data_IF_391873341715
#
_entry.id   IF_391873341715
#
_cell.length_a   1.000
_cell.length_b   1.000
_cell.length_c   1.000
_cell.angle_alpha   90.00
_cell.angle_beta   90.00
_cell.angle_gamma   90.00
#
_symmetry.space_group_name_H-M   'P 1'
#
loop_
_entity.id
_entity.type
_entity.pdbx_description
1 polymer ?
#
# COMPACT_ATOMS: atom_id res chain seq x y z
N UNK A 1 30.97 6.98 -12.24
CA UNK A 1 29.74 6.61 -12.74
C UNK A 1 28.33 6.70 -12.70
N UNK A 2 28.02 7.98 -13.38
CA UNK A 2 27.02 8.91 -13.41
C UNK A 2 25.75 7.75 -13.75
N UNK A 3 24.76 7.27 -12.94
CA UNK A 3 23.58 6.61 -12.68
C UNK A 3 22.84 7.38 -13.69
N UNK A 4 22.38 7.48 -15.11
CA UNK A 4 21.50 7.90 -15.72
C UNK A 4 20.64 7.60 -15.07
N UNK A 5 19.29 8.99 -15.04
CA UNK A 5 17.98 8.81 -15.00
C UNK A 5 17.17 7.86 -15.45
N UNK A 6 16.59 7.31 -14.76
CA UNK A 6 15.45 5.78 -15.95
C UNK A 6 14.44 6.86 -16.00
N UNK A 7 13.47 6.76 -17.45
CA UNK A 7 12.78 6.90 -17.62
C UNK A 7 11.53 6.78 -16.41
N UNK A 8 11.61 5.39 -15.75
CA UNK A 8 10.97 5.18 -15.18
C UNK A 8 10.83 5.82 -13.87
N UNK A 9 12.41 6.82 -13.31
CA UNK A 9 11.76 7.44 -12.34
C UNK A 9 11.66 8.63 -12.66
N UNK A 10 11.72 9.39 -13.51
CA UNK A 10 10.78 10.44 -14.09
C UNK A 10 9.25 10.12 -14.04
N UNK A 11 8.98 9.37 -13.89
CA UNK A 11 7.67 8.93 -14.21
C UNK A 11 6.46 8.85 -12.87
N UNK A 12 7.53 8.19 -12.30
CA UNK A 12 7.45 8.48 -10.59
C UNK A 12 7.62 9.56 -10.16
N UNK A 13 8.83 10.43 -10.15
CA UNK A 13 8.64 11.92 -9.74
C UNK A 13 7.65 12.54 -10.26
N UNK A 14 6.99 12.74 -11.39
CA UNK A 14 6.14 13.49 -11.65
C UNK A 14 4.68 13.05 -11.85
N UNK A 15 4.65 11.86 -11.21
CA UNK A 15 3.46 11.15 -10.90
C UNK A 15 3.12 12.16 -9.37
N UNK A 16 4.50 11.91 -8.37
CA UNK A 16 4.08 12.07 -7.29
C UNK A 16 4.04 13.86 -7.04
N UNK A 17 4.57 14.38 -8.19
CA UNK A 17 4.23 15.78 -8.21
C UNK A 17 3.01 15.83 -8.55
N UNK A 18 2.29 15.61 -9.34
CA UNK A 18 1.23 15.73 -10.08
C UNK A 18 0.07 15.31 -8.73
N UNK A 19 -0.21 14.44 -8.17
CA UNK A 19 -1.03 14.25 -7.03
C UNK A 19 -1.10 15.12 -5.92
N UNK A 20 0.42 15.41 -5.70
CA UNK A 20 0.53 16.25 -4.44
C UNK A 20 0.00 17.32 -5.11
N UNK A 21 0.40 17.92 -5.97
CA UNK A 21 0.40 19.35 -6.51
C UNK A 21 -1.53 19.60 -6.95
N UNK A 22 -2.48 17.95 -6.88
CA UNK A 22 -3.81 18.78 -7.76
C UNK A 22 -4.33 18.36 -5.73
N UNK A 23 -3.98 17.95 -4.73
CA UNK A 23 -4.20 17.69 -3.51
C UNK A 23 -3.90 19.82 -3.03
N UNK A 24 -3.05 20.25 -3.75
CA UNK A 24 -3.22 21.53 -3.04
C UNK A 24 -3.78 22.39 -3.71
N UNK A 25 -3.72 22.14 -4.51
CA UNK A 25 -4.63 23.33 -5.97
C UNK A 25 -6.56 23.12 -5.45
N UNK A 26 -6.66 21.85 -5.32
CA UNK A 26 -7.58 21.58 -4.81
C UNK A 26 -8.52 22.47 -3.53
N UNK A 27 -7.48 21.70 -2.68
CA UNK A 27 -7.12 22.92 -1.24
C UNK A 27 -7.53 24.28 -1.37
N UNK A 28 -7.17 24.88 -2.28
CA UNK A 28 -7.38 26.88 -2.32
C UNK A 28 -8.51 26.91 -3.15
N UNK A 29 -9.15 26.09 -3.49
CA UNK A 29 -10.69 26.43 -3.99
C UNK A 29 -11.31 27.19 -3.45
N UNK A 30 -12.21 27.48 -3.58
CA UNK A 30 -13.34 28.48 -2.81
C UNK A 30 -13.87 26.84 -1.96
N UNK A 31 -14.53 27.29 -0.53
CA UNK A 31 -15.29 26.47 0.13
C UNK A 31 -16.64 25.46 -0.74
N UNK A 32 -17.15 25.91 -1.12
CA UNK A 32 -18.49 25.82 -2.17
C UNK A 32 -18.01 24.75 -3.14
N UNK A 33 -17.15 25.21 -3.68
CA UNK A 33 -16.59 24.29 -5.06
C UNK A 33 -15.74 23.16 -3.86
N UNK A 34 -15.24 22.71 -3.27
CA UNK A 34 -14.45 21.49 -2.06
C UNK A 34 -15.64 21.19 -2.16
N UNK A 35 -16.63 21.40 -1.53
CA UNK A 35 -17.78 20.51 -0.69
C UNK A 35 -18.61 20.05 -1.95
N UNK A 36 -18.79 20.55 -3.33
CA UNK A 36 -18.76 19.79 -4.17
C UNK A 36 -18.23 18.75 -4.88
N UNK A 37 -17.01 18.37 -4.56
CA UNK A 37 -16.25 17.81 -5.07
C UNK A 37 -16.13 16.22 -3.92
N UNK A 38 -16.90 16.58 -2.42
CA UNK A 38 -16.64 15.70 -1.54
C UNK A 38 -17.60 14.64 -2.05
N UNK A 39 -17.46 13.16 -1.66
CA UNK A 39 -18.11 12.20 -1.79
C UNK A 39 -19.39 11.80 -0.56
N UNK A 40 -20.60 11.89 -0.81
CA UNK A 40 -21.79 11.91 -0.22
C UNK A 40 -22.01 10.33 -0.08
N UNK A 41 -22.44 9.74 1.24
CA UNK A 41 -22.91 8.56 0.67
C UNK A 41 -24.75 8.77 0.53
N UNK A 42 -25.37 9.65 0.51
CA UNK A 42 -26.92 9.93 0.01
C UNK A 42 -26.67 10.52 -1.38
N UNK A 43 -25.61 10.30 -1.88
CA UNK A 43 -25.90 10.55 -3.22
C UNK A 43 -24.54 9.98 -4.18
N UNK A 44 -25.39 8.85 -5.16
CA UNK A 44 -24.21 8.40 -5.95
C UNK A 44 -23.80 9.40 -7.06
N UNK A 45 -22.36 9.28 -7.13
CA UNK A 45 -21.64 10.15 -8.27
C UNK A 45 -20.29 9.93 -8.01
N UNK A 46 -20.07 8.87 -9.25
CA UNK A 46 -18.79 8.67 -9.35
C UNK A 46 -17.79 9.33 -9.75
N UNK A 47 -18.09 11.02 -10.31
CA UNK A 47 -16.91 11.44 -10.34
C UNK A 47 -16.51 12.35 -8.94
N UNK A 48 -17.71 12.29 -7.62
CA UNK A 48 -17.42 12.86 -6.38
C UNK A 48 -16.38 11.59 -5.72
N UNK A 49 -16.65 10.08 -6.30
CA UNK A 49 -16.25 9.15 -6.01
C UNK A 49 -14.50 9.14 -5.97
N UNK A 50 -14.26 9.68 -7.72
CA UNK A 50 -13.03 10.17 -7.92
C UNK A 50 -12.12 11.05 -6.80
N UNK A 51 -12.92 12.58 -7.19
CA UNK A 51 -12.34 13.88 -6.66
C UNK A 51 -12.44 14.23 -5.32
N UNK A 52 -13.55 13.46 -4.34
CA UNK A 52 -12.94 13.29 -2.93
C UNK A 52 -11.57 12.70 -2.38
N UNK A 53 -10.71 12.08 -3.23
CA UNK A 53 -9.25 11.44 -3.08
C UNK A 53 -8.51 13.07 -2.77
N UNK A 54 -8.56 13.89 -3.47
CA UNK A 54 -7.85 15.47 -3.72
C UNK A 54 -8.28 16.31 -2.80
N UNK A 55 -9.98 16.49 -1.51
CA UNK A 55 -10.25 17.12 -1.28
C UNK A 55 -9.79 16.81 0.51
N UNK A 56 -9.47 18.36 1.02
CA UNK A 56 -8.84 17.88 2.53
C UNK A 56 -9.80 18.91 3.98
N UNK A 57 -10.11 18.00 4.83
CA UNK A 57 -10.97 19.34 5.59
C UNK A 57 -9.58 20.45 6.08
N UNK A 58 -8.75 20.37 6.31
CA UNK A 58 -7.85 21.58 6.56
C UNK A 58 -6.48 21.30 6.40
N UNK A 59 -5.55 21.90 6.66
CA UNK A 59 -3.93 22.01 6.35
C UNK A 59 -3.42 21.36 6.88
N UNK A 60 -3.89 20.74 8.06
CA UNK A 60 -2.64 19.88 8.53
C UNK A 60 -3.15 18.20 8.03
N UNK A 61 -4.16 18.19 7.84
CA UNK A 61 -4.97 16.60 7.24
C UNK A 61 -4.34 17.06 5.39
N UNK A 62 -4.71 18.12 4.89
CA UNK A 62 -3.59 17.94 3.65
C UNK A 62 -1.95 17.70 3.56
N UNK A 63 -1.52 18.41 4.48
CA UNK A 63 -0.23 18.01 4.70
C UNK A 63 0.30 17.05 5.12
N UNK A 64 -0.43 16.54 6.21
CA UNK A 64 -0.21 15.13 6.90
C UNK A 64 -0.05 13.92 5.53
N UNK A 65 -1.27 14.01 4.58
CA UNK A 65 -1.34 13.34 3.73
C UNK A 65 -0.38 13.22 2.75
N UNK A 66 0.14 14.48 2.14
CA UNK A 66 0.61 14.74 1.17
C UNK A 66 2.28 14.15 2.02
N UNK A 67 2.57 14.55 3.03
CA UNK A 67 3.74 13.84 3.66
C UNK A 67 4.02 12.43 3.90
N UNK A 68 2.94 12.02 3.93
CA UNK A 68 2.78 10.20 4.14
C UNK A 68 2.75 9.71 2.67
N UNK A 69 1.89 10.41 1.81
CA UNK A 69 2.30 9.58 0.46
C UNK A 69 3.15 9.67 -0.24
N UNK A 70 4.01 11.06 -0.06
CA UNK A 70 5.37 11.12 -0.34
C UNK A 70 6.59 10.44 0.05
N UNK A 71 6.79 10.44 1.45
CA UNK A 71 7.34 9.23 1.90
C UNK A 71 7.29 7.76 2.18
N UNK A 72 5.94 7.38 2.35
CA UNK A 72 5.77 6.05 2.28
C UNK A 72 5.92 5.76 0.70
N UNK A 73 5.44 6.22 -0.39
CA UNK A 73 5.84 6.00 -1.82
C UNK A 73 7.27 6.07 -2.39
N UNK A 74 8.14 6.78 -1.96
CA UNK A 74 9.38 6.83 -2.03
C UNK A 74 10.17 5.42 -1.11
N UNK A 75 9.70 5.15 0.04
CA UNK A 75 10.26 3.84 0.62
C UNK A 75 9.39 2.40 -0.31
N UNK A 76 8.55 2.55 -1.04
CA UNK A 76 8.22 1.37 -1.46
C UNK A 76 8.59 1.01 -2.68
N UNK A 77 9.00 2.73 -3.76
CA UNK A 77 9.19 2.87 -4.99
C UNK A 77 11.29 2.27 -4.76
N UNK A 78 11.25 2.85 -3.55
CA UNK A 78 13.21 2.10 -3.51
C UNK A 78 13.17 0.92 -3.32
N UNK A 79 11.97 0.09 -2.82
CA UNK A 79 12.15 -1.45 -2.36
C UNK A 79 12.17 -2.03 -3.60
N UNK A 80 10.95 -1.31 -4.32
CA UNK A 80 11.08 -1.84 -5.87
C UNK A 80 12.02 -1.98 -6.92
N UNK A 81 12.24 -0.35 -6.80
CA UNK A 81 13.36 -0.53 -7.66
C UNK A 81 14.49 -1.03 -7.55
N UNK A 82 15.30 -1.00 -6.09
CA UNK A 82 16.24 -2.07 -6.15
C UNK A 82 16.12 -3.80 -6.31
N UNK A 83 14.80 -3.99 -6.49
CA UNK A 83 14.06 -5.57 -6.81
C UNK A 83 13.77 -5.52 -8.24
N UNK A 84 14.03 -4.28 -9.21
CA UNK A 84 13.79 -3.91 -10.61
C UNK A 84 12.63 -4.50 -10.97
N UNK A 85 11.35 -4.06 -9.95
CA UNK A 85 10.39 -4.31 -10.30
C UNK A 85 9.49 -2.66 -10.02
N UNK A 86 10.21 -1.66 -10.63
CA UNK A 86 9.76 -0.32 -10.68
C UNK A 86 7.92 -0.47 -11.99
N UNK A 87 8.34 -0.82 -12.77
CA UNK A 87 6.65 -1.16 -13.24
C UNK A 87 5.85 -2.02 -12.72
N UNK A 88 5.82 -2.64 -11.89
CA UNK A 88 4.51 -3.39 -11.12
C UNK A 88 3.86 -2.13 -10.28
N UNK A 89 5.33 -1.41 -9.28
CA UNK A 89 5.11 -0.48 -8.31
C UNK A 89 3.93 0.49 -9.27
N UNK A 90 4.66 1.12 -10.33
CA UNK A 90 3.68 2.00 -11.40
C UNK A 90 2.49 1.31 -11.56
N UNK A 91 2.47 0.40 -11.73
CA UNK A 91 0.94 0.07 -11.50
C UNK A 91 0.03 -0.04 -10.88
N UNK A 92 0.67 -0.45 -9.96
CA UNK A 92 0.03 -0.53 -8.60
C UNK A 92 -0.20 1.05 -7.84
N UNK A 93 0.30 1.86 -7.95
CA UNK A 93 0.52 3.53 -7.69
C UNK A 93 -0.92 3.84 -8.65
N UNK A 94 -0.97 3.56 -9.55
CA UNK A 94 -2.07 4.17 -10.51
C UNK A 94 -2.96 3.37 -10.34
N UNK A 95 -3.79 2.11 -10.03
CA UNK A 95 -4.44 1.36 -9.75
C UNK A 95 -5.08 2.00 -8.29
N UNK A 96 -4.16 2.36 -7.19
CA UNK A 96 -4.35 2.57 -5.83
C UNK A 96 -4.93 4.64 -6.20
N UNK A 97 -4.35 5.23 -6.52
CA UNK A 97 -5.16 6.66 -7.16
C UNK A 97 -6.06 6.44 -8.31
N UNK A 98 -6.31 5.30 -8.95
CA UNK A 98 -7.35 5.84 -10.18
C UNK A 98 -8.49 4.51 -9.76
N UNK A 99 -8.71 3.22 -9.05
CA UNK A 99 -9.11 2.56 -8.56
C UNK A 99 -10.25 2.27 -7.23
N UNK A 100 -8.85 2.06 -6.23
CA UNK A 100 -9.65 2.31 -4.82
C UNK A 100 -10.13 3.67 -4.10
N UNK A 101 -10.48 5.06 -5.03
CA UNK A 101 -11.61 5.44 -4.31
C UNK A 101 -12.54 5.25 -4.77
N UNK A 102 -12.91 4.39 -5.66
CA UNK A 102 -14.40 4.12 -6.32
C UNK A 102 -14.83 3.04 -5.41
N UNK A 103 -13.89 1.59 -5.12
CA UNK A 103 -13.70 0.63 -4.46
C UNK A 103 -14.46 1.14 -2.77
N UNK A 104 -14.04 1.96 -2.25
CA UNK A 104 -13.97 2.71 -1.31
C UNK A 104 -15.11 3.35 -1.02
N UNK A 105 -15.58 3.98 -1.86
CA UNK A 105 -16.62 5.03 -2.33
C UNK A 105 -18.11 4.22 -2.19
N UNK A 106 -18.07 3.16 -3.11
CA UNK A 106 -19.26 2.39 -3.45
C UNK A 106 -19.37 1.69 -1.55
N UNK A 107 -18.60 1.06 -1.15
CA UNK A 107 -18.19 0.55 0.17
C UNK A 107 -18.82 1.27 1.60
N UNK A 108 -18.29 2.24 1.26
CA UNK A 108 -18.89 3.62 1.67
C UNK A 108 -20.30 4.01 1.81
N UNK A 109 -20.97 4.16 0.14
CA UNK A 109 -22.02 4.40 0.31
C UNK A 109 -22.91 3.19 0.88
N UNK A 110 -22.67 2.13 0.39
CA UNK A 110 -23.52 1.03 1.23
C UNK A 110 -23.58 0.49 2.62
N UNK A 111 -22.65 0.79 3.14
CA UNK A 111 -22.34 0.72 4.61
C UNK A 111 -23.18 1.69 5.40
N UNK A 112 -22.95 3.36 4.69
CA UNK A 112 -23.42 4.30 5.29
C UNK A 112 -25.40 4.32 5.78
N UNK A 113 -25.87 3.52 4.11
CA UNK A 113 -27.25 3.55 4.20
C UNK A 113 -27.86 2.34 4.98
N UNK A 114 -26.99 1.12 4.64
CA UNK A 114 -27.94 0.28 5.29
C UNK A 114 -27.23 -0.08 6.54
N UNK A 115 -26.23 0.22 7.10
CA UNK A 115 -26.46 0.44 8.55
C UNK A 115 -26.76 1.42 9.46
N UNK A 116 -25.83 2.72 8.84
CA UNK A 116 -25.74 4.06 9.69
C UNK A 116 -27.19 4.84 9.85
N UNK A 117 -27.33 4.87 8.61
CA UNK A 117 -28.67 5.21 8.68
C UNK A 117 -28.84 6.73 8.72
N UNK A 118 -27.56 7.50 8.44
CA UNK A 118 -27.23 8.86 7.91
C UNK A 118 -26.23 9.12 6.84
N UNK A 119 -26.63 10.36 6.20
CA UNK A 119 -25.38 11.00 5.68
C UNK A 119 -24.22 11.25 6.13
N UNK A 120 -23.08 10.46 5.07
CA UNK A 120 -21.44 10.81 6.01
C UNK A 120 -20.85 11.25 4.69
N UNK A 121 -19.59 11.96 5.16
CA UNK A 121 -18.86 12.71 4.01
C UNK A 121 -17.76 12.18 4.04
N UNK A 122 -17.11 11.84 3.01
CA UNK A 122 -16.01 10.79 2.72
C UNK A 122 -15.08 12.09 1.78
N UNK A 123 -13.72 12.38 2.44
CA UNK A 123 -12.60 12.92 1.70
C UNK A 123 -11.35 12.56 1.97
N UNK A 124 -10.34 12.49 1.32
CA UNK A 124 -9.24 13.11 1.48
C UNK A 124 -8.25 11.55 0.88
N UNK A 125 -6.83 11.65 1.31
CA UNK A 125 -5.76 11.15 0.32
C UNK A 125 -5.46 10.30 1.16
N UNK A 126 -6.29 9.65 2.25
CA UNK A 126 -5.82 8.67 3.19
C UNK A 126 -5.58 7.28 3.52
N UNK A 127 -6.87 6.86 2.08
CA UNK A 127 -7.74 5.35 1.40
C UNK A 127 -6.38 5.29 0.28
N UNK A 128 -5.89 5.86 0.01
CA UNK A 128 -4.54 5.85 -0.79
C UNK A 128 -3.47 5.61 -0.34
N UNK A 129 -3.21 6.22 0.46
CA UNK A 129 -2.27 6.16 1.86
C UNK A 129 -2.12 4.54 2.42
N UNK A 130 -3.04 4.09 2.94
CA UNK A 130 -3.44 3.08 3.30
C UNK A 130 -2.72 1.99 2.20
N UNK A 131 -3.32 2.32 0.68
CA UNK A 131 -3.15 1.49 0.08
C UNK A 131 -1.78 1.39 -0.13
N UNK A 132 -1.16 2.33 -0.21
CA UNK A 132 0.78 2.24 -0.19
C UNK A 132 1.54 2.15 1.16
N UNK A 133 0.93 1.68 1.90
CA UNK A 133 1.11 1.38 3.52
C UNK A 133 1.12 -0.28 2.81
N UNK A 134 -0.30 -0.72 2.31
CA UNK A 134 -0.50 -2.53 2.21
C UNK A 134 0.35 -2.70 1.12
N UNK A 135 0.92 -2.59 0.06
CA UNK A 135 1.66 -2.63 -0.91
C UNK A 135 3.39 -2.93 -0.32
N UNK A 136 3.71 -2.30 0.92
CA UNK A 136 4.93 -2.54 1.66
C UNK A 136 5.34 -3.74 1.58
N UNK A 137 4.20 -5.00 1.90
CA UNK A 137 4.34 -6.35 2.42
C UNK A 137 4.41 -6.81 1.20
N UNK A 138 4.27 -6.78 -0.09
CA UNK A 138 4.40 -7.85 -1.25
C UNK A 138 5.94 -7.23 -1.87
N UNK A 139 6.55 -5.60 -1.56
CA UNK A 139 7.85 -5.14 -1.93
C UNK A 139 8.84 -5.84 -1.12
N UNK A 140 8.49 -5.95 0.09
CA UNK A 140 9.76 -6.24 0.88
C UNK A 140 10.05 -7.98 0.88
N UNK A 141 8.93 -8.26 0.62
CA UNK A 141 8.85 -9.99 0.04
C UNK A 141 9.81 -10.11 -0.97
N UNK A 142 9.51 -9.31 -2.35
CA UNK A 142 10.11 -9.28 -3.66
C UNK A 142 11.82 -8.87 -3.20
N UNK A 143 12.05 -7.49 -2.55
CA UNK A 143 13.23 -7.75 -1.84
C UNK A 143 13.91 -8.16 -1.32
N UNK A 144 13.52 -9.01 -0.37
CA UNK A 144 14.18 -10.41 0.25
C UNK A 144 13.91 -11.22 -0.08
N UNK A 145 13.86 -11.48 -1.67
CA UNK A 145 13.43 -13.33 -1.77
C UNK A 145 14.78 -14.06 -2.07
N UNK A 146 15.71 -13.43 -2.45
CA UNK A 146 17.14 -13.70 -3.04
C UNK A 146 18.01 -14.37 -1.36
N UNK A 147 17.25 -13.45 -0.74
CA UNK A 147 17.29 -14.19 1.14
C UNK A 147 17.02 -15.24 1.41
N UNK A 148 15.78 -15.26 1.34
CA UNK A 148 14.37 -16.22 1.99
C UNK A 148 14.75 -17.68 1.09
N UNK A 149 15.48 -17.77 -0.02
CA UNK A 149 15.87 -18.56 -0.97
C UNK A 149 14.62 -20.06 -1.14
N UNK A 150 13.50 -19.89 -0.68
CA UNK A 150 12.41 -20.84 -0.78
C UNK A 150 11.18 -20.16 -0.89
N UNK A 151 10.04 -20.36 -2.02
CA UNK A 151 8.74 -20.48 -2.23
C UNK A 151 8.46 -20.26 -0.50
N UNK A 152 8.68 -21.52 0.22
CA UNK A 152 8.01 -21.81 1.46
C UNK A 152 8.23 -20.57 2.79
N UNK A 153 9.61 -19.86 2.61
CA UNK A 153 9.82 -18.59 3.36
C UNK A 153 9.21 -17.66 2.52
N UNK A 154 9.40 -17.50 1.61
CA UNK A 154 8.36 -16.35 0.91
C UNK A 154 6.70 -16.28 1.68
N UNK A 155 6.30 -17.42 1.44
CA UNK A 155 5.16 -17.31 2.47
C UNK A 155 5.23 -17.36 4.14
N UNK A 156 6.13 -18.04 4.26
CA UNK A 156 5.95 -17.53 5.99
C UNK A 156 6.15 -15.99 6.31
N UNK A 157 7.17 -15.44 5.51
CA UNK A 157 7.28 -13.97 5.98
C UNK A 157 6.26 -13.20 5.13
N UNK A 158 5.21 -13.98 4.10
CA UNK A 158 4.26 -12.51 3.89
C UNK A 158 3.16 -13.00 4.76
N UNK A 159 2.70 -13.58 5.60
CA UNK A 159 1.73 -14.51 6.63
C UNK A 159 2.24 -13.76 7.80
N UNK A 160 3.48 -13.95 8.62
CA UNK A 160 3.75 -13.31 9.64
C UNK A 160 3.82 -11.80 9.22
N UNK A 161 3.86 -11.06 8.45
CA UNK A 161 3.89 -9.61 8.46
C UNK A 161 1.98 -8.92 8.10
N UNK A 162 1.30 -10.29 7.39
CA UNK A 162 0.03 -10.12 7.55
C UNK A 162 -0.94 -10.28 8.66
N UNK A 163 -0.29 -11.58 9.68
CA UNK A 163 -0.96 -11.61 11.18
C UNK A 163 -0.65 -10.47 11.56
N UNK A 164 0.89 -9.87 12.06
CA UNK A 164 1.48 -9.24 12.85
C UNK A 164 0.42 -7.55 12.22
N UNK A 165 -0.11 -7.42 10.99
CA UNK A 165 -0.76 -6.38 10.61
C UNK A 165 -2.32 -6.28 11.60
N UNK A 166 -2.74 -7.46 11.20
CA UNK A 166 -3.73 -7.94 12.58
C UNK A 166 -3.64 -7.56 13.59
N UNK A 167 -2.74 -7.78 14.35
CA UNK A 167 -2.75 -7.29 15.67
C UNK A 167 -2.36 -5.83 15.95
N UNK A 168 -1.51 -4.97 15.01
CA UNK A 168 -1.53 -3.81 14.66
C UNK A 168 -2.61 -3.37 15.15
N UNK A 169 -3.31 -3.44 14.20
CA UNK A 169 -4.80 -3.08 13.95
C UNK A 169 -5.85 -3.42 15.12
N UNK A 170 -5.93 -4.45 15.69
CA UNK A 170 -6.14 -4.86 17.27
C UNK A 170 -5.90 -3.86 18.37
N UNK A 171 -4.63 -4.03 18.47
CA UNK A 171 -4.14 -3.22 19.40
C UNK A 171 -4.80 -2.02 19.90
N UNK A 172 -6.05 -0.94 19.49
CA UNK A 172 -6.16 0.04 19.73
C UNK A 172 -7.33 -0.52 20.51
N UNK A 173 -7.67 -1.44 20.05
CA UNK A 173 -9.34 -2.11 20.43
C UNK A 173 -9.41 -3.32 21.78
N UNK A 174 -8.26 -3.41 22.28
CA UNK A 174 -7.68 -4.15 23.31
C UNK A 174 -8.75 -4.24 24.80
N UNK A 175 -8.99 -3.40 24.91
CA UNK A 175 -9.86 -2.67 25.77
C UNK A 175 -11.55 -3.02 25.22
N UNK A 176 -11.93 -3.02 24.80
CA UNK A 176 -13.22 -3.18 24.28
C UNK A 176 -14.04 -4.42 24.05
N UNK A 177 -13.31 -5.36 24.63
CA UNK A 177 -14.01 -7.11 25.11
C UNK A 177 -12.93 -8.15 24.43
N UNK A 178 -13.69 -9.29 25.02
CA UNK A 178 -12.62 -10.44 24.85
C UNK A 178 -12.61 -10.91 23.86
N UNK A 179 -12.98 -10.51 22.84
CA UNK A 179 -12.74 -10.89 21.48
C UNK A 179 -11.61 -10.30 20.64
N UNK A 180 -11.41 -9.05 20.97
CA UNK A 180 -10.34 -7.85 20.37
C UNK A 180 -9.40 -7.91 20.93
N UNK A 181 -9.09 -8.77 22.29
CA UNK A 181 -8.01 -8.97 23.18
C UNK A 181 -7.69 -10.71 22.66
N UNK A 182 -8.46 -11.18 22.37
CA UNK A 182 -8.08 -12.89 21.51
C UNK A 182 -7.78 -13.00 20.06
N UNK A 183 -7.90 -12.01 19.32
CA UNK A 183 -8.33 -11.77 18.14
C UNK A 183 -6.37 -11.16 18.46
N UNK A 184 -6.34 -9.98 18.85
CA UNK A 184 -4.89 -9.64 19.26
C UNK A 184 -3.89 -10.69 19.64
N UNK A 185 -3.94 -11.36 20.33
CA UNK A 185 -2.86 -12.45 20.99
C UNK A 185 -2.80 -13.35 20.05
N UNK A 186 -4.16 -13.45 19.56
CA UNK A 186 -3.58 -14.88 18.15
C UNK A 186 -2.86 -14.58 17.04
N UNK A 187 -3.08 -13.00 16.96
CA UNK A 187 -2.28 -12.80 15.56
C UNK A 187 -1.23 -12.72 15.86
N UNK A 188 -0.56 -12.07 17.00
CA UNK A 188 0.57 -11.45 17.31
C UNK A 188 1.29 -12.73 17.87
N UNK A 189 0.77 -13.83 18.23
CA UNK A 189 1.56 -15.07 18.79
C UNK A 189 1.79 -16.21 17.03
N UNK A 190 0.94 -16.05 16.53
CA UNK A 190 1.03 -16.99 14.90
C UNK A 190 1.95 -15.82 14.34
N UNK A 191 2.11 -14.20 14.04
CA UNK A 191 2.79 -13.81 13.36
C UNK A 191 3.86 -14.18 13.91
N UNK A 192 4.09 -13.80 15.22
CA UNK A 192 6.03 -13.62 15.91
C UNK A 192 6.52 -14.95 15.57
N UNK A 193 5.64 -16.05 15.87
CA UNK A 193 6.05 -17.45 15.55
C UNK A 193 6.78 -17.79 13.68
N UNK A 194 5.83 -17.18 12.76
CA UNK A 194 6.29 -17.27 11.49
C UNK A 194 7.05 -16.60 11.40
N UNK A 195 7.38 -15.16 11.74
CA UNK A 195 8.48 -14.47 12.10
C UNK A 195 9.75 -14.60 12.04
N UNK A 196 10.06 -15.22 13.43
CA UNK A 196 10.78 -16.13 13.82
C UNK A 196 11.70 -17.11 13.56
N UNK A 197 10.81 -18.20 12.71
CA UNK A 197 10.71 -19.16 11.84
C UNK A 197 11.97 -18.72 10.51
N UNK A 198 11.76 -17.51 10.13
CA UNK A 198 12.34 -17.09 8.94
C UNK A 198 13.62 -16.28 9.26
N UNK A 199 13.78 -15.72 10.58
CA UNK A 199 14.71 -14.36 10.94
C UNK A 199 15.83 -15.08 11.02
N UNK A 200 16.26 -16.48 11.62
CA UNK A 200 17.22 -17.41 11.38
C UNK A 200 17.69 -17.30 10.44
N UNK A 201 17.16 -17.47 9.30
CA UNK A 201 17.73 -17.66 8.06
C UNK A 201 18.27 -16.53 6.99
N UNK A 202 17.50 -15.39 7.85
CA UNK A 202 17.66 -13.70 6.80
C UNK A 202 18.83 -13.15 7.52
N UNK A 203 18.74 -13.69 9.40
CA UNK A 203 19.86 -13.18 10.07
C UNK A 203 21.09 -14.28 9.30
N UNK A 204 21.20 -15.47 9.75
CA UNK A 204 22.84 -16.01 8.82
C UNK A 204 23.25 -15.45 7.58
N UNK A 205 22.26 -15.59 6.73
CA UNK A 205 22.51 -14.92 5.21
C UNK A 205 23.16 -13.77 5.40
N UNK A 206 22.50 -12.13 6.56
CA UNK A 206 23.38 -11.48 6.06
C UNK A 206 24.31 -11.02 7.26
N UNK A 207 24.98 -12.30 7.97
CA UNK A 207 26.16 -12.67 8.52
C UNK A 207 27.38 -12.40 8.08
N UNK A 208 26.43 -13.39 7.01
CA UNK A 208 28.00 -13.76 5.69
C UNK A 208 27.93 -13.36 4.31
N UNK A 209 27.39 -11.94 4.06
CA UNK A 209 27.14 -11.13 3.25
C UNK A 209 26.97 -9.63 3.40
N UNK A 210 27.87 -8.68 3.43
CA UNK A 210 27.68 -7.20 3.49
C UNK A 210 26.77 -6.58 3.10
N UNK A 211 25.99 -6.81 1.69
CA UNK A 211 24.98 -6.75 0.76
C UNK A 211 23.96 -6.88 1.14
N UNK A 212 23.46 -8.21 2.10
CA UNK A 212 22.40 -8.51 2.67
C UNK A 212 22.29 -8.28 3.75
N UNK A 213 23.57 -7.69 4.69
CA UNK A 213 23.62 -6.62 5.86
C UNK A 213 22.65 -5.52 5.60
N UNK A 214 23.38 -4.50 4.72
CA UNK A 214 22.24 -3.58 4.62
C UNK A 214 21.31 -3.87 3.68
N UNK A 215 20.68 -4.43 2.84
CA UNK A 215 19.20 -5.36 2.76
C UNK A 215 18.46 -5.58 4.08
N UNK A 216 18.79 -6.32 4.67
CA UNK A 216 18.47 -6.56 5.56
C UNK A 216 17.76 -5.00 6.57
N UNK A 217 19.19 -3.92 6.86
CA UNK A 217 18.71 -3.13 7.96
C UNK A 217 17.66 -2.46 6.83
N UNK A 218 17.43 -1.83 5.56
CA UNK A 218 16.63 -1.51 4.51
C UNK A 218 15.13 -1.95 4.74
N UNK A 219 15.31 -3.24 4.74
CA UNK A 219 13.80 -3.83 5.24
C UNK A 219 13.70 -3.28 6.60
N UNK A 220 14.22 -4.09 7.64
CA UNK A 220 14.02 -3.39 9.11
C UNK A 220 13.85 -2.02 9.56
N UNK A 221 14.12 -1.30 8.35
CA UNK A 221 13.51 0.38 8.41
C UNK A 221 12.39 0.74 7.85
N UNK A 222 11.91 -0.16 6.52
CA UNK A 222 11.28 -0.06 6.23
C UNK A 222 9.72 -0.57 6.70
N UNK A 223 9.77 -1.99 7.85
CA UNK A 223 8.85 -2.50 8.61
C UNK A 223 8.46 -1.62 9.29
N UNK A 224 9.23 -0.66 9.93
CA UNK A 224 9.37 0.07 11.31
C UNK A 224 8.02 1.14 10.68
N UNK A 225 8.92 1.79 9.56
CA UNK A 225 7.72 3.20 8.94
C UNK A 225 6.43 1.96 8.50
N UNK A 226 6.56 1.25 8.05
CA UNK A 226 5.36 0.45 8.24
C UNK A 226 4.17 0.40 9.07
N UNK A 227 4.67 -0.02 10.52
CA UNK A 227 3.85 -0.02 11.53
C UNK A 227 4.06 1.26 12.05
N UNK A 228 4.81 2.28 12.56
CA UNK A 228 4.36 3.43 12.61
C UNK A 228 3.39 4.02 12.24
N UNK A 229 3.29 4.16 10.51
CA UNK A 229 2.11 4.80 10.03
C UNK A 229 0.90 3.72 10.11
N UNK A 230 0.95 2.74 10.57
CA UNK A 230 -0.02 1.72 10.53
C UNK A 230 -0.82 1.94 11.48
N UNK A 231 -0.08 1.99 12.89
CA UNK A 231 -0.41 2.74 14.58
C UNK A 231 -1.30 4.11 14.02
N UNK A 232 -0.84 4.92 13.44
CA UNK A 232 -1.38 6.08 13.22
C UNK A 232 -2.63 5.95 12.23
N UNK A 233 -2.92 5.19 11.27
CA UNK A 233 -4.05 4.87 10.87
C UNK A 233 -5.27 4.66 11.44
N UNK A 234 -5.43 3.81 12.60
CA UNK A 234 -6.29 3.40 13.54
C UNK A 234 -6.55 3.83 14.79
N UNK A 235 -7.03 4.60 14.95
CA UNK A 235 -6.86 5.77 16.42
C UNK A 235 -7.37 4.48 17.22
N UNK A 236 -7.83 5.00 18.57
CA UNK A 236 -8.49 4.11 19.81
C UNK A 236 -9.80 4.91 19.89
N UNK A 237 -10.27 5.83 19.68
CA UNK A 237 -11.28 6.62 19.17
C UNK A 237 -12.05 6.86 17.97
N UNK A 238 -12.81 6.17 17.32
CA UNK A 238 -13.56 5.94 16.44
C UNK A 238 -13.81 7.28 15.87
N UNK A 239 -15.27 7.62 16.88
CA UNK A 239 -16.18 8.82 17.08
C UNK A 239 -15.09 9.76 17.40
N UNK A 240 -15.14 11.18 16.41
CA UNK A 240 -14.51 12.40 16.99
C UNK A 240 -15.33 13.14 17.19
N UNK A 241 -14.89 14.17 18.02
CA UNK A 241 -15.96 15.16 18.89
C UNK A 241 -16.71 15.63 18.05
N UNK A 242 -16.27 15.82 16.92
CA UNK A 242 -17.46 17.06 16.15
C UNK A 242 -18.62 15.45 14.61
N UNK A 243 -18.84 14.71 15.06
CA UNK A 243 -19.50 13.59 14.37
C UNK A 243 -18.93 12.85 13.36
N UNK A 244 -17.16 13.24 13.07
CA UNK A 244 -16.63 12.58 11.88
C UNK A 244 -16.39 11.45 12.53
N UNK A 245 -16.67 10.20 11.81
CA UNK A 245 -16.35 8.95 12.22
C UNK A 245 -14.96 8.77 11.40
N UNK A 246 -13.96 8.61 12.15
CA UNK A 246 -12.18 8.34 11.96
C UNK A 246 -12.77 7.05 10.70
N UNK A 247 -12.51 6.90 9.41
CA UNK A 247 -12.77 6.29 8.34
C UNK A 247 -11.73 5.19 8.44
N UNK A 248 -11.56 3.81 9.52
CA UNK A 248 -11.15 2.83 9.76
C UNK A 248 -11.49 2.11 8.80
N UNK A 249 -12.54 1.92 8.19
CA UNK A 249 -13.08 1.36 7.11
C UNK A 249 -12.14 1.62 5.95
N UNK A 250 -11.81 2.88 5.30
CA UNK A 250 -11.38 3.34 4.48
C UNK A 250 -10.22 2.94 4.23
N UNK A 251 -9.24 2.67 5.69
CA UNK A 251 -8.36 2.33 6.06
C UNK A 251 -7.62 0.93 5.73
N UNK A 252 -8.95 -0.12 6.32
CA UNK A 252 -8.93 -1.43 5.67
C UNK A 252 -9.15 -1.54 4.55
N UNK A 253 -10.20 -1.03 3.80
CA UNK A 253 -9.77 -1.42 2.32
C UNK A 253 -8.91 -0.89 1.70
N UNK A 254 -8.15 0.45 2.05
CA UNK A 254 -6.76 0.64 1.45
C UNK A 254 -5.80 -0.11 1.71
N UNK A 255 -5.68 -0.72 3.24
CA UNK A 255 -4.36 -2.21 3.48
C UNK A 255 -4.48 -3.13 2.70
N UNK A 256 -5.60 -3.44 2.56
CA UNK A 256 -6.21 -4.94 2.49
C UNK A 256 -5.72 -5.19 0.66
N UNK A 257 -6.48 -3.96 0.13
CA UNK A 257 -6.16 -3.33 -2.03
C UNK A 257 -4.63 -3.41 -2.24
N UNK A 258 -4.11 -2.98 -0.96
CA UNK A 258 -2.52 -2.31 -1.43
C UNK A 258 -1.88 -4.13 -1.63
N UNK A 259 -2.17 -4.78 0.13
CA UNK A 259 -1.36 -5.67 -0.14
C UNK A 259 -2.25 -6.90 -1.44
N UNK A 260 -3.04 -7.05 -1.94
CA UNK A 260 -3.62 -8.25 -2.98
C UNK A 260 -3.14 -7.57 -4.28
N UNK A 261 -3.22 -5.72 -4.76
CA UNK A 261 -3.01 -5.65 -5.46
C UNK A 261 -1.46 -5.36 -5.87
N UNK A 262 -0.84 -5.48 -4.90
CA UNK A 262 1.11 -5.55 -5.00
C UNK A 262 1.39 -7.04 -4.80
N UNK A 263 0.63 -7.99 -4.34
CA UNK A 263 0.99 -9.24 -5.16
C UNK A 263 0.58 -9.25 -6.16
N UNK A 264 -0.56 -9.17 -6.80
CA UNK A 264 -0.62 -9.36 -8.73
C UNK A 264 0.80 -8.63 -9.14
N UNK A 265 0.32 -7.38 -9.28
CA UNK A 265 0.84 -6.27 -10.01
C UNK A 265 2.91 -6.59 -9.74
N UNK A 266 3.04 -7.02 -8.72
CA UNK A 266 4.51 -7.16 -8.55
C UNK A 266 5.15 -8.64 -8.72
N UNK A 267 4.37 -9.44 -8.14
CA UNK A 267 4.77 -11.18 -8.41
C UNK A 267 3.83 -11.84 -9.67
N UNK A 268 2.90 -11.39 -10.45
CA UNK A 268 2.30 -12.29 -11.21
C UNK A 268 2.16 -11.21 -13.37
N UNK A 269 2.35 -10.38 -12.68
CA UNK A 269 2.23 -9.76 -14.11
C UNK A 269 4.33 -9.29 -14.89
N UNK A 270 4.84 -9.27 -14.04
CA UNK A 270 6.64 -9.61 -14.69
C UNK A 270 6.74 -10.99 -15.07
N UNK A 271 6.16 -12.38 -14.47
CA UNK A 271 6.22 -13.82 -14.71
C UNK A 271 6.13 -13.55 -15.95
N UNK A 272 4.66 -13.71 -16.21
CA UNK A 272 4.00 -13.79 -17.99
C UNK A 272 4.80 -13.42 -18.91
N UNK A 273 5.39 -12.06 -19.35
CA UNK A 273 6.59 -11.57 -19.76
C UNK A 273 7.75 -12.26 -19.90
N UNK A 274 8.34 -12.61 -18.80
CA UNK A 274 9.61 -13.93 -19.05
C UNK A 274 9.15 -15.33 -19.98
N UNK A 275 8.52 -15.90 -19.40
CA UNK A 275 7.70 -17.08 -20.60
C UNK A 275 7.08 -16.85 -22.21
N UNK A 276 7.00 -15.72 -22.39
CA UNK A 276 6.57 -15.05 -23.78
C UNK A 276 7.80 -14.83 -24.83
N UNK A 277 9.11 -15.07 -23.97
CA UNK A 277 10.70 -14.59 -24.52
C UNK A 277 10.93 -16.00 -25.16
N UNK A 278 10.19 -16.80 -24.36
CA UNK A 278 10.83 -18.17 -24.53
C UNK A 278 10.85 -19.06 -25.96
N UNK A 279 9.47 -18.82 -26.31
CA UNK A 279 8.94 -19.37 -28.17
C UNK A 279 9.16 -18.37 -28.98
N UNK A 280 10.45 -18.10 -29.82
CA UNK A 280 10.64 -18.10 -30.64
C UNK A 280 11.76 -18.82 -30.92
N UNK A 281 11.11 -19.89 -32.06
CA UNK A 281 12.59 -20.78 -32.20
C UNK A 281 13.21 -19.43 -33.46
N UNK A 282 14.52 -19.80 -33.62
CA UNK A 282 15.23 -19.36 -34.65
C UNK A 282 15.19 -20.13 -35.67
N UNK A 283 14.40 -19.61 -36.42
CA UNK A 283 14.21 -20.37 -37.62
C UNK A 283 15.83 -20.23 -38.61
N UNK A 284 16.59 -21.51 -39.01
CA UNK A 284 17.83 -21.39 -39.21
C UNK A 284 17.65 -21.26 -40.79
N UNK A 285 17.58 -20.50 -41.38
CA UNK A 285 18.25 -20.16 -43.08
C UNK A 285 19.00 -21.39 -43.01
N UNK A 286 18.43 -22.29 -43.73
CA UNK A 286 19.39 -23.34 -44.40
C UNK A 286 19.25 -22.87 -45.59
N UNK A 287 20.42 -22.35 -46.18
CA UNK A 287 20.29 -22.70 -47.51
C UNK A 287 20.36 -23.10 -48.71
N UNK A 288 19.17 -22.64 -49.51
CA UNK A 288 19.15 -23.42 -50.95
C UNK A 288 20.26 -22.56 -51.59
N UNK A 289 21.16 -23.84 -51.92
CA UNK A 289 22.17 -24.60 -52.81
C UNK A 289 21.30 -25.13 -53.90
N UNK A 290 20.79 -24.30 -54.89
CA UNK A 290 20.89 -25.14 -56.46
C UNK A 290 20.13 -24.41 -57.26
#
# INVERSE_FOLDING_TARGET
MEKKIALTDIMVFTFFALVSALCFIVFLLPIEVQELLKARSDNWNLLTFFTSTFVHANFEHLVGNVLAFLLLGFIVYGLNRESNCEKGFIISMFLAISLLPFIYNLSFVLLANIIIGQPLVSCGLSTVIAGIIGLIIPSLIIFLRDMLQEKRSDLYFSSSLIFLTGSAIAFPYINFGAYNLTVFITTLTVGLALLLHVAGKLLNFAKQNLNAKKKLVTASIAILFYYTFLFSLFPSNIVMPQGNIVNIFAHYIGVFYGIISGIYTLNVLPKNKKMLKIQLPKINDHGIKN
#
